data_IF_352599821999
#
_entry.id   IF_352599821999
#
_cell.length_a   1.000
_cell.length_b   1.000
_cell.length_c   1.000
_cell.angle_alpha   90.00
_cell.angle_beta   90.00
_cell.angle_gamma   90.00
#
_symmetry.space_group_name_H-M   'P 1'
#
loop_
_entity.id
_entity.type
_entity.pdbx_description
1 polymer ?
#
# COMPACT_ATOMS: atom_id res chain seq x y z
N UNK A 1 -5.71 15.03 -7.14
CA UNK A 1 -5.03 13.95 -6.13
C UNK A 1 -4.13 15.87 -6.28
N UNK A 2 -3.90 16.26 -5.08
CA UNK A 2 -3.43 17.69 -4.13
C UNK A 2 -1.80 16.97 -4.22
N UNK A 3 -1.06 15.91 -4.20
CA UNK A 3 0.11 14.97 -4.08
C UNK A 3 0.74 14.44 -4.88
N UNK A 4 1.80 14.67 -5.32
CA UNK A 4 2.28 13.52 -6.19
C UNK A 4 2.12 12.40 -5.79
N UNK A 5 1.24 10.96 -6.43
CA UNK A 5 1.47 10.10 -6.34
C UNK A 5 1.72 8.89 -7.34
N UNK A 6 2.66 7.58 -7.33
CA UNK A 6 2.82 6.87 -8.06
C UNK A 6 2.00 5.37 -7.65
N UNK A 7 1.10 5.33 -6.33
CA UNK A 7 0.19 4.66 -5.82
C UNK A 7 -0.72 4.15 -6.65
N UNK A 8 -0.96 3.49 -7.51
CA UNK A 8 -1.90 2.79 -8.51
C UNK A 8 -3.49 3.09 -8.01
N UNK A 9 -3.66 2.61 -6.43
CA UNK A 9 -5.01 2.40 -6.37
C UNK A 9 -5.25 3.80 -5.90
N UNK A 10 -4.86 5.07 -5.55
CA UNK A 10 -5.06 6.36 -5.40
C UNK A 10 -5.16 7.02 -6.46
N UNK A 11 -4.20 7.11 -7.76
CA UNK A 11 -4.32 7.17 -9.10
C UNK A 11 -6.06 7.47 -9.27
N UNK A 12 -6.30 5.21 -8.98
CA UNK A 12 -7.72 4.87 -9.62
C UNK A 12 -8.93 5.90 -8.61
N UNK A 13 -8.51 5.75 -7.65
CA UNK A 13 -9.85 6.58 -6.71
C UNK A 13 -9.88 7.95 -7.39
N UNK A 14 -8.76 8.02 -7.59
CA UNK A 14 -8.77 10.22 -8.71
C UNK A 14 -9.58 10.27 -9.77
N UNK A 15 -9.73 9.10 -10.67
CA UNK A 15 -9.30 8.94 -12.16
C UNK A 15 -11.35 8.54 -12.22
N UNK A 16 -11.36 7.68 -11.74
CA UNK A 16 -13.23 6.50 -11.70
C UNK A 16 -13.89 7.64 -11.42
N UNK A 17 -14.50 9.12 -11.06
CA UNK A 17 -15.64 9.79 -11.08
C UNK A 17 -15.50 10.42 -11.76
N UNK A 18 -14.43 10.98 -12.87
CA UNK A 18 -14.27 11.28 -14.31
C UNK A 18 -15.00 10.50 -15.24
N UNK A 19 -14.77 8.95 -15.11
CA UNK A 19 -15.67 8.28 -16.13
C UNK A 19 -16.77 7.89 -15.68
N UNK A 20 -16.82 7.54 -14.28
CA UNK A 20 -18.43 7.26 -13.93
C UNK A 20 -19.45 7.99 -14.14
N UNK A 21 -19.14 9.37 -13.72
CA UNK A 21 -20.24 10.35 -14.36
C UNK A 21 -19.77 11.35 -15.34
N UNK A 22 -19.19 11.37 -16.15
CA UNK A 22 -18.78 11.67 -17.30
C UNK A 22 -20.40 11.64 -18.02
N UNK A 23 -20.89 12.45 -18.55
CA UNK A 23 -21.91 11.89 -19.68
C UNK A 23 -21.79 11.98 -20.80
N UNK A 24 -21.70 11.01 -21.65
CA UNK A 24 -21.13 10.56 -22.93
C UNK A 24 -22.08 9.90 -23.85
N UNK A 25 -22.73 11.38 -24.97
CA UNK A 25 -23.84 11.26 -25.58
C UNK A 25 -23.78 10.12 -26.55
N UNK A 26 -22.98 9.71 -26.84
CA UNK A 26 -22.44 8.56 -27.67
C UNK A 26 -21.28 7.46 -27.30
N UNK A 27 -21.24 6.51 -27.87
CA UNK A 27 -19.72 5.66 -27.89
C UNK A 27 -18.37 6.22 -27.98
N UNK A 28 -17.96 5.90 -26.90
CA UNK A 28 -16.48 6.55 -27.05
C UNK A 28 -15.21 6.07 -27.71
N UNK A 29 -14.96 7.05 -28.64
CA UNK A 29 -13.74 6.04 -29.62
C UNK A 29 -12.29 6.01 -28.95
N UNK A 30 -12.30 6.98 -28.30
CA UNK A 30 -11.00 7.61 -27.78
C UNK A 30 -10.73 7.99 -26.21
N UNK A 31 -9.64 7.73 -25.06
CA UNK A 31 -9.85 8.53 -24.01
C UNK A 31 -8.25 8.52 -24.31
N UNK A 32 -7.85 9.67 -23.75
CA UNK A 32 -6.67 10.32 -23.14
C UNK A 32 -5.80 10.63 -21.99
N UNK A 33 -5.12 10.47 -21.98
CA UNK A 33 -4.49 11.32 -20.25
C UNK A 33 -3.38 11.41 -20.47
N UNK A 34 -3.06 12.36 -19.93
CA UNK A 34 -2.16 13.23 -19.63
C UNK A 34 -1.46 12.94 -18.00
N UNK A 35 -0.47 13.19 -17.96
CA UNK A 35 0.10 13.26 -16.88
C UNK A 35 1.14 14.38 -16.70
N UNK A 36 0.67 15.07 -15.66
CA UNK A 36 1.81 16.56 -15.45
C UNK A 36 2.45 16.35 -14.01
N UNK A 37 3.68 16.98 -14.49
CA UNK A 37 4.26 17.22 -12.83
C UNK A 37 5.15 15.96 -12.52
N UNK A 38 5.33 14.91 -13.58
CA UNK A 38 6.15 13.92 -13.36
C UNK A 38 7.84 14.27 -12.07
N UNK A 39 7.85 13.84 -11.41
CA UNK A 39 8.81 13.74 -10.04
C UNK A 39 9.61 12.82 -9.99
N UNK A 40 10.49 12.36 -9.84
CA UNK A 40 11.67 11.00 -9.54
C UNK A 40 11.10 10.69 -7.77
N UNK A 41 10.84 11.65 -6.75
CA UNK A 41 10.94 11.77 -5.37
C UNK A 41 9.34 12.76 -4.99
N UNK A 42 8.94 12.16 -4.42
CA UNK A 42 7.46 12.21 -3.65
C UNK A 42 7.77 12.85 -2.63
N UNK A 43 8.76 13.69 -1.87
CA UNK A 43 8.76 14.17 -0.76
C UNK A 43 6.98 14.31 0.32
N UNK A 44 6.63 13.65 1.00
CA UNK A 44 5.75 13.79 1.87
C UNK A 44 5.74 14.17 3.36
N UNK A 45 5.37 15.54 3.18
CA UNK A 45 4.95 16.33 4.67
C UNK A 45 4.11 14.64 5.57
N UNK A 46 5.25 14.54 6.60
CA UNK A 46 4.36 13.48 7.26
C UNK A 46 3.60 14.26 7.95
N UNK A 47 2.42 13.91 8.38
CA UNK A 47 1.39 14.44 9.79
C UNK A 47 2.19 14.38 10.81
N UNK A 48 2.10 15.33 11.75
CA UNK A 48 2.55 15.59 13.18
C UNK A 48 2.43 14.85 14.04
N UNK A 49 1.29 13.72 13.78
CA UNK A 49 0.58 13.27 15.04
C UNK A 49 0.29 11.57 14.70
N UNK A 50 1.03 11.28 13.62
CA UNK A 50 0.80 10.04 13.04
C UNK A 50 2.12 8.83 13.61
N UNK A 51 2.72 9.04 14.99
CA UNK A 51 3.68 8.14 15.75
C UNK A 51 3.26 6.46 15.16
N UNK A 52 2.36 5.96 14.77
CA UNK A 52 1.96 4.69 14.71
C UNK A 52 2.48 4.57 13.32
N UNK A 53 1.88 5.24 12.42
CA UNK A 53 2.47 5.31 10.78
C UNK A 53 3.56 5.36 10.69
N UNK A 54 4.52 6.04 10.89
CA UNK A 54 6.27 6.21 11.20
C UNK A 54 6.73 5.06 11.66
N UNK A 55 6.21 4.63 12.89
CA UNK A 55 6.24 3.46 12.95
C UNK A 55 6.47 2.34 12.80
N UNK A 56 5.50 2.03 11.99
CA UNK A 56 5.28 1.03 11.05
C UNK A 56 6.27 1.45 9.96
N UNK A 57 6.33 2.31 8.71
CA UNK A 57 7.06 2.13 8.01
C UNK A 57 8.94 1.92 8.54
N UNK A 58 9.00 2.52 9.12
CA UNK A 58 10.83 2.43 9.90
C UNK A 58 10.65 0.84 10.23
N UNK A 59 9.96 0.10 10.73
CA UNK A 59 9.73 -1.31 11.25
C UNK A 59 10.10 -1.98 9.96
N UNK A 60 9.14 -1.55 8.86
CA UNK A 60 9.29 -2.20 7.59
C UNK A 60 10.27 -2.21 6.69
N UNK A 61 11.36 -0.47 6.69
CA UNK A 61 12.99 -0.67 6.22
C UNK A 61 13.13 -1.35 7.07
N UNK A 62 13.51 -1.16 8.51
CA UNK A 62 14.26 -2.46 9.20
C UNK A 62 14.68 -3.41 8.48
N UNK A 63 12.99 -4.32 8.97
CA UNK A 63 12.81 -5.50 7.91
C UNK A 63 13.69 -6.03 6.96
N UNK A 64 13.69 -5.28 5.69
CA UNK A 64 13.98 -5.04 4.36
C UNK A 64 15.69 -5.47 4.34
N UNK A 65 16.38 -3.96 5.29
CA UNK A 65 17.76 -4.01 5.88
C UNK A 65 18.02 -5.21 6.72
N UNK A 66 17.52 -5.85 7.27
CA UNK A 66 17.43 -7.60 7.92
C UNK A 66 17.84 -8.53 7.01
N UNK A 67 16.64 -8.37 6.24
CA UNK A 67 16.44 -9.34 4.78
C UNK A 67 17.68 -9.45 3.68
N UNK A 68 18.75 -8.28 3.30
CA UNK A 68 19.59 -8.36 3.16
C UNK A 68 20.78 -8.72 3.37
N UNK A 69 20.72 -8.19 4.87
CA UNK A 69 21.60 -8.63 5.90
C UNK A 69 22.01 -10.78 5.38
N UNK A 70 20.78 -11.07 6.26
CA UNK A 70 20.36 -12.31 6.83
C UNK A 70 20.32 -13.05 5.52
N UNK A 71 19.68 -12.79 4.62
CA UNK A 71 18.68 -13.58 3.52
C UNK A 71 17.75 -13.43 3.49
N UNK A 72 16.92 -13.89 4.67
CA UNK A 72 15.92 -14.25 5.36
C UNK A 72 15.20 -13.10 6.12
N UNK A 73 13.61 -12.96 6.23
CA UNK A 73 13.10 -11.77 7.03
C UNK A 73 12.67 -12.82 8.29
N UNK A 74 14.07 -11.89 9.37
CA UNK A 74 13.92 -12.80 10.97
C UNK A 74 12.81 -12.30 11.54
N UNK A 75 11.67 -11.93 11.16
CA UNK A 75 10.45 -11.04 11.66
C UNK A 75 9.36 -12.38 10.88
N UNK A 76 8.85 -12.47 11.80
CA UNK A 76 7.04 -13.04 11.54
C UNK A 76 5.69 -12.53 12.15
N UNK A 77 4.96 -12.33 11.16
CA UNK A 77 3.42 -11.97 11.77
C UNK A 77 2.71 -13.20 12.24
N UNK A 78 2.02 -12.98 12.94
CA UNK A 78 0.59 -14.06 13.64
C UNK A 78 -0.23 -13.67 12.58
N UNK A 79 -0.76 -14.65 11.63
CA UNK A 79 -1.85 -14.93 11.07
C UNK A 79 -2.62 -16.00 11.43
N UNK A 80 -4.06 -15.88 11.68
CA UNK A 80 -5.04 -16.64 11.61
C UNK A 80 -5.12 -17.84 10.77
N UNK A 81 -5.40 -19.13 10.98
CA UNK A 81 -5.00 -19.89 10.38
C UNK A 81 -6.20 -20.89 10.36
N UNK A 82 -6.57 -20.91 11.75
CA UNK A 82 -8.09 -22.20 12.00
C UNK A 82 -8.55 -21.00 12.95
N UNK A 83 -9.43 -20.36 12.47
CA UNK A 83 -10.29 -19.37 14.04
C UNK A 83 -10.97 -20.14 15.03
N UNK A 84 -11.36 -21.10 13.69
CA UNK A 84 -13.13 -21.93 14.47
C UNK A 84 -11.83 -23.20 15.54
N UNK A 85 -10.44 -23.90 15.76
CA UNK A 85 -10.11 -24.46 16.40
C UNK A 85 -10.03 -24.54 17.71
N UNK A 86 -10.71 -25.48 18.53
CA UNK A 86 -10.44 -25.38 20.48
C UNK A 86 -9.45 -25.34 20.44
N UNK A 87 -8.11 -25.66 19.98
CA UNK A 87 -6.85 -25.38 20.58
C UNK A 87 -5.83 -23.74 20.03
N UNK A 88 -5.80 -22.91 21.00
CA UNK A 88 -5.86 -20.99 20.79
C UNK A 88 -4.31 -21.82 19.64
N UNK A 89 -3.23 -22.38 20.40
CA UNK A 89 -2.28 -22.38 19.62
C UNK A 89 -2.12 -22.88 17.77
N UNK A 90 -3.34 -23.77 17.61
CA UNK A 90 -3.39 -24.07 16.37
C UNK A 90 -4.38 -22.79 15.49
N UNK A 91 -4.70 -21.64 16.12
CA UNK A 91 -5.95 -20.50 15.39
C UNK A 91 -4.79 -19.54 14.59
N UNK A 92 -3.69 -20.03 15.02
CA UNK A 92 -2.40 -18.82 14.43
C UNK A 92 -1.68 -19.67 14.24
N UNK A 93 -0.14 -19.19 12.96
CA UNK A 93 0.80 -19.25 13.02
C UNK A 93 1.59 -17.85 12.37
N UNK A 94 2.78 -18.47 12.59
CA UNK A 94 3.78 -17.41 12.18
C UNK A 94 3.84 -17.69 10.56
N UNK A 95 3.91 -16.15 10.08
CA UNK A 95 4.10 -16.25 8.80
C UNK A 95 5.59 -15.47 8.51
N UNK A 96 6.30 -15.31 7.42
CA UNK A 96 7.38 -14.58 7.38
C UNK A 96 6.71 -13.53 6.91
N UNK A 97 7.03 -12.27 7.69
CA UNK A 97 6.60 -10.62 7.50
C UNK A 97 7.61 -10.29 6.09
N UNK A 98 6.93 -9.75 5.10
CA UNK A 98 7.39 -9.42 4.03
C UNK A 98 6.06 -7.82 3.77
N UNK A 99 7.18 -6.63 4.14
CA UNK A 99 6.44 -5.35 4.10
C UNK A 99 6.52 -4.99 2.46
#
# INVERSE_FOLDING_TARGET
LREPSGDRARLWTALRPHVEYAEFPGPIARIELELAGLTAESARQQSLFQEQTRRREQLDEMVRHLKVRFGTSPVARVVAVEPWHRLPERRFALLDYDP
#
